data_IF_021198805120
#
_entry.id   IF_021198805120
#
_cell.length_a   1.000
_cell.length_b   1.000
_cell.length_c   1.000
_cell.angle_alpha   90.00
_cell.angle_beta   90.00
_cell.angle_gamma   90.00
#
_symmetry.space_group_name_H-M   'P 1'
#
loop_
_entity.id
_entity.type
_entity.pdbx_description
1 polymer ?
#
# COMPACT_ATOMS: atom_id res chain seq x y z
N UNK A 1 8.26 11.59 19.12
CA UNK A 1 8.92 11.89 20.58
C UNK A 1 7.74 13.36 20.93
N UNK A 2 6.84 13.36 21.04
CA UNK A 2 6.21 14.61 21.86
C UNK A 2 4.90 14.51 23.05
N UNK A 3 4.77 13.02 23.19
CA UNK A 3 3.62 12.16 23.75
C UNK A 3 3.95 11.64 24.95
N UNK A 4 5.25 11.81 25.28
CA UNK A 4 6.07 11.56 26.85
C UNK A 4 6.06 13.04 27.64
N UNK A 5 5.24 14.18 26.86
CA UNK A 5 6.17 15.25 28.04
C UNK A 5 4.36 15.86 28.06
N UNK A 6 3.57 14.99 27.81
CA UNK A 6 2.15 15.59 28.06
C UNK A 6 2.13 14.69 29.33
N UNK A 7 1.89 13.32 29.34
CA UNK A 7 1.83 12.80 30.49
C UNK A 7 2.80 13.15 31.86
N UNK A 8 3.68 13.36 31.70
CA UNK A 8 4.77 13.74 32.54
C UNK A 8 3.86 15.34 33.34
N UNK A 9 3.41 16.26 32.59
CA UNK A 9 3.09 17.60 33.01
C UNK A 9 1.72 17.52 33.75
N UNK A 10 0.74 16.42 32.96
CA UNK A 10 -0.68 16.27 34.03
C UNK A 10 -0.44 15.49 35.45
N UNK A 11 0.73 14.55 35.30
CA UNK A 11 1.11 13.65 36.64
C UNK A 11 1.99 14.65 37.46
N UNK A 12 2.75 15.68 37.18
CA UNK A 12 3.26 16.65 37.78
C UNK A 12 2.17 18.05 38.24
N UNK A 13 1.53 18.11 37.82
CA UNK A 13 0.06 19.18 37.95
C UNK A 13 -0.78 18.59 39.26
N UNK A 14 -0.97 17.18 39.29
CA UNK A 14 -1.92 16.67 40.30
C UNK A 14 -1.18 16.09 41.61
N UNK A 15 0.41 15.99 41.56
CA UNK A 15 0.78 15.95 42.48
C UNK A 15 1.14 17.59 43.32
N UNK A 16 1.38 18.34 42.70
CA UNK A 16 1.62 19.61 43.31
C UNK A 16 0.18 20.37 44.03
N UNK A 17 -1.08 19.53 43.33
CA UNK A 17 -2.36 20.25 43.91
C UNK A 17 -2.78 19.48 45.00
N UNK A 18 -2.42 18.04 45.07
CA UNK A 18 -2.81 17.45 46.26
C UNK A 18 -1.53 17.78 47.35
N UNK A 19 -0.35 17.89 47.08
CA UNK A 19 0.96 18.15 48.12
C UNK A 19 0.55 19.69 48.15
N UNK A 20 -0.17 20.98 47.56
CA UNK A 20 -0.41 22.27 48.28
C UNK A 20 -1.65 21.98 49.13
N UNK A 21 -2.37 21.29 49.24
CA UNK A 21 -3.52 21.03 49.78
C UNK A 21 -3.04 20.55 51.02
N UNK A 22 -2.55 18.98 51.18
CA UNK A 22 -1.98 18.97 52.09
C UNK A 22 -1.26 19.78 53.06
N UNK A 23 -0.27 20.35 52.01
CA UNK A 23 0.77 21.68 53.08
C UNK A 23 -0.05 22.76 53.45
N UNK A 24 -1.30 22.94 52.91
CA UNK A 24 -2.57 23.84 54.08
C UNK A 24 -2.65 23.41 54.74
N UNK A 25 -3.06 22.29 54.69
CA UNK A 25 -3.55 22.00 56.23
C UNK A 25 -2.56 21.40 57.19
N UNK A 26 -1.29 21.80 57.15
CA UNK A 26 -0.49 20.67 57.66
C UNK A 26 0.27 22.03 59.09
N UNK A 27 0.15 23.48 58.66
CA UNK A 27 0.82 24.33 59.53
C UNK A 27 -0.74 24.55 60.85
N UNK A 28 -0.71 23.64 61.60
CA UNK A 28 -1.32 23.73 62.38
C UNK A 28 -0.48 23.32 63.82
N UNK A 29 0.58 24.22 63.89
CA UNK A 29 0.78 24.49 64.89
C UNK A 29 0.74 24.13 66.34
N UNK A 30 0.35 22.76 66.84
CA UNK A 30 -0.18 23.14 68.38
C UNK A 30 0.36 23.74 69.16
N UNK A 31 0.26 24.80 69.47
CA UNK A 31 1.49 25.70 70.70
C UNK A 31 0.48 25.26 72.26
N UNK A 32 1.07 24.31 72.58
CA UNK A 32 0.45 23.88 73.92
C UNK A 32 0.86 24.83 75.19
N UNK A 33 1.77 26.21 75.00
CA UNK A 33 1.99 26.20 76.28
C UNK A 33 1.15 27.55 76.74
N UNK A 34 0.02 27.67 76.05
CA UNK A 34 -0.63 28.67 77.02
C UNK A 34 -1.69 28.55 77.54
N UNK A 35 -1.87 29.16 78.91
CA UNK A 35 -2.62 29.10 80.45
C UNK A 35 -3.97 28.65 79.93
N UNK A 36 -4.83 28.36 78.98
CA UNK A 36 -5.98 28.22 78.59
C UNK A 36 -6.41 27.53 77.60
N UNK A 37 -5.35 26.63 77.13
CA UNK A 37 -5.40 25.29 75.83
C UNK A 37 -6.69 24.68 76.78
N UNK A 38 -7.78 24.44 76.30
CA UNK A 38 -8.98 23.62 76.29
C UNK A 38 -8.57 22.45 75.50
N UNK A 39 -8.17 21.46 76.22
CA UNK A 39 -8.28 20.30 75.29
C UNK A 39 -9.82 19.43 75.09
N UNK A 40 -10.11 20.04 73.88
CA UNK A 40 -11.56 19.46 73.34
C UNK A 40 -11.34 17.98 72.71
N UNK A 41 -11.30 16.86 73.63
CA UNK A 41 -11.29 15.45 73.14
C UNK A 41 -12.07 15.21 72.15
N UNK A 42 -11.78 14.94 70.70
CA UNK A 42 -12.93 14.19 70.08
C UNK A 42 -13.91 13.38 70.71
N UNK A 43 -15.44 13.57 70.41
CA UNK A 43 -15.88 12.43 70.44
C UNK A 43 -16.31 11.46 69.84
N UNK A 44 -17.04 10.41 69.96
CA UNK A 44 -17.46 9.42 69.32
C UNK A 44 -17.84 9.37 68.49
N UNK A 45 -18.89 10.41 68.42
CA UNK A 45 -19.98 10.97 67.15
C UNK A 45 -19.06 11.56 66.27
N UNK A 46 -17.94 12.78 66.25
CA UNK A 46 -17.17 13.05 65.70
C UNK A 46 -16.02 11.91 64.67
N UNK A 47 -16.02 11.22 65.05
CA UNK A 47 -15.29 9.48 64.29
C UNK A 47 -15.95 8.78 63.91
N UNK A 48 -17.19 8.36 64.10
CA UNK A 48 -18.57 8.41 63.41
C UNK A 48 -18.53 9.25 61.60
N UNK A 49 -18.46 10.41 61.98
CA UNK A 49 -19.22 10.98 61.20
C UNK A 49 -17.84 11.35 60.10
N UNK A 50 -16.25 11.72 60.63
CA UNK A 50 -15.92 11.54 59.75
C UNK A 50 -15.43 10.32 58.98
N UNK A 51 -15.79 9.20 59.58
CA UNK A 51 -15.53 7.88 59.06
C UNK A 51 -16.63 7.89 57.52
N UNK A 52 -17.96 8.53 58.05
CA UNK A 52 -18.93 8.85 56.81
C UNK A 52 -18.35 9.38 56.05
N UNK A 53 -18.10 10.82 56.16
CA UNK A 53 -17.54 11.63 54.91
C UNK A 53 -16.12 11.05 54.58
N UNK A 54 -15.64 10.05 54.75
CA UNK A 54 -14.22 9.52 54.43
C UNK A 54 -15.13 8.29 53.04
N UNK A 55 -16.20 7.93 53.63
CA UNK A 55 -16.67 6.95 52.94
C UNK A 55 -17.31 7.18 51.38
N UNK A 56 -18.09 8.52 51.71
CA UNK A 56 -18.13 9.12 50.83
C UNK A 56 -17.48 9.41 50.06
N UNK A 57 -16.21 9.97 50.37
CA UNK A 57 -15.41 10.32 49.68
C UNK A 57 -14.96 9.31 48.50
N UNK A 58 -14.25 8.23 49.60
CA UNK A 58 -13.96 7.16 48.79
C UNK A 58 -14.85 6.49 47.53
N UNK A 59 -16.34 6.29 47.99
CA UNK A 59 -16.91 6.31 47.06
C UNK A 59 -17.05 7.30 45.72
N UNK A 60 -16.73 8.40 46.24
CA UNK A 60 -16.94 9.37 45.02
C UNK A 60 -15.78 9.30 44.07
N UNK A 61 -14.64 9.24 44.46
CA UNK A 61 -13.64 9.27 43.53
C UNK A 61 -13.09 8.17 42.93
N UNK A 62 -13.87 6.85 43.50
CA UNK A 62 -13.72 5.80 42.76
C UNK A 62 -15.24 5.75 41.45
N UNK A 63 -15.90 6.48 41.79
CA UNK A 63 -17.24 7.04 40.26
C UNK A 63 -16.11 7.59 39.73
N UNK A 64 -15.44 8.79 39.82
CA UNK A 64 -14.93 9.85 38.85
C UNK A 64 -13.79 8.75 38.48
N UNK A 65 -12.93 7.69 39.28
CA UNK A 65 -11.73 7.45 38.31
C UNK A 65 -12.87 6.32 37.84
N UNK A 66 -13.39 5.49 37.83
CA UNK A 66 -14.04 4.48 36.67
C UNK A 66 -14.59 5.18 35.71
N UNK A 67 -15.65 6.33 35.98
CA UNK A 67 -15.45 7.27 34.79
C UNK A 67 -14.42 7.63 33.22
N UNK A 68 -13.31 8.16 34.56
CA UNK A 68 -12.08 8.50 33.55
C UNK A 68 -11.49 7.43 32.95
N UNK A 69 -11.59 6.16 33.64
CA UNK A 69 -10.97 5.06 32.76
C UNK A 69 -11.66 4.74 31.93
N UNK A 70 -13.15 4.26 31.63
CA UNK A 70 -13.73 4.17 30.63
C UNK A 70 -13.83 5.44 29.27
N UNK A 71 -13.42 6.34 29.73
CA UNK A 71 -13.32 7.51 28.74
C UNK A 71 -12.02 7.62 27.92
N UNK A 72 -11.33 7.00 28.78
CA UNK A 72 -9.69 6.84 28.32
C UNK A 72 -9.56 5.82 27.46
N UNK A 73 -10.31 4.99 27.86
CA UNK A 73 -10.17 3.32 27.01
C UNK A 73 -10.83 3.53 26.04
N UNK A 74 -11.95 4.11 25.86
CA UNK A 74 -12.85 4.83 24.62
C UNK A 74 -11.99 5.50 23.88
N UNK A 75 -11.45 6.55 24.40
CA UNK A 75 -10.86 7.57 23.44
C UNK A 75 -9.49 6.80 22.71
N UNK A 76 -8.77 5.45 23.77
CA UNK A 76 -8.11 5.02 22.70
C UNK A 76 -8.55 3.64 21.60
N UNK A 77 -9.87 3.61 21.78
CA UNK A 77 -10.21 2.23 21.05
C UNK A 77 -10.74 3.08 19.59
N UNK A 78 -11.41 4.69 19.93
CA UNK A 78 -11.24 5.35 18.93
C UNK A 78 -10.01 5.52 17.85
N UNK A 79 -9.00 6.13 18.50
CA UNK A 79 -8.02 6.21 18.04
C UNK A 79 -7.33 5.14 17.41
N UNK A 80 -7.10 4.01 17.68
CA UNK A 80 -6.53 2.54 17.21
C UNK A 80 -7.37 2.29 15.61
N UNK A 81 -9.01 2.41 16.00
CA UNK A 81 -9.49 1.94 15.11
C UNK A 81 -9.44 2.60 13.92
N UNK A 82 -9.39 4.41 14.31
CA UNK A 82 -8.96 4.97 13.13
C UNK A 82 -7.66 4.47 12.55
N UNK A 83 -6.38 4.59 13.51
CA UNK A 83 -5.17 4.16 12.77
C UNK A 83 -5.48 2.44 12.09
N UNK A 84 -6.08 1.81 12.61
CA UNK A 84 -6.09 0.63 11.51
C UNK A 84 -6.58 1.42 10.59
N UNK A 85 -8.11 1.44 10.32
CA UNK A 85 -8.43 1.86 9.00
C UNK A 85 -7.48 2.52 8.27
N UNK A 86 -7.10 3.99 8.51
CA UNK A 86 -5.89 4.51 7.61
C UNK A 86 -4.88 3.74 6.94
N UNK A 87 -4.56 2.32 7.94
CA UNK A 87 -3.40 1.34 6.99
C UNK A 87 -4.37 0.56 6.66
N UNK A 88 -5.35 0.11 6.90
CA UNK A 88 -6.07 -0.75 5.53
C UNK A 88 -6.03 0.05 4.43
N UNK A 89 -6.43 1.14 4.22
CA UNK A 89 -6.85 2.32 2.96
C UNK A 89 -5.51 2.73 1.90
N UNK A 90 -4.37 2.80 3.20
CA UNK A 90 -2.59 2.94 2.43
C UNK A 90 -2.46 1.27 2.10
N UNK A 91 -2.65 0.52 2.83
CA UNK A 91 -2.40 -0.87 2.41
C UNK A 91 -3.12 -1.18 0.89
N UNK A 92 -4.13 -1.09 0.51
CA UNK A 92 -5.00 -1.22 -0.54
C UNK A 92 -4.04 -0.02 -1.57
N UNK A 93 -4.51 1.11 -1.45
CA UNK A 93 -3.79 2.07 -2.21
C UNK A 93 -2.69 1.29 -2.60
N UNK A 94 -2.15 0.84 -2.08
CA UNK A 94 -0.14 0.46 -2.03
C UNK A 94 -0.43 -0.74 -3.24
N UNK A 95 -1.54 -1.77 -2.73
CA UNK A 95 -2.00 -2.94 -3.98
C UNK A 95 -2.05 -2.68 -4.48
N UNK A 96 -3.00 -1.48 -5.20
CA UNK A 96 -3.64 -0.77 -6.41
C UNK A 96 -2.53 -0.40 -7.27
N UNK A 97 -1.71 0.45 -6.52
CA UNK A 97 -0.58 0.68 -7.39
C UNK A 97 0.37 -0.29 -7.89
N UNK A 98 0.62 -1.05 -7.03
CA UNK A 98 1.59 -2.47 -7.12
C UNK A 98 1.02 -2.97 -8.02
N UNK A 99 -0.58 -3.33 -8.47
CA UNK A 99 -1.02 -4.24 -9.74
C UNK A 99 -0.89 -3.35 -10.95
N UNK A 100 -1.24 -2.28 -10.85
CA UNK A 100 -1.26 -1.70 -12.27
C UNK A 100 0.27 -1.54 -12.51
N UNK A 101 1.22 -0.97 -11.49
CA UNK A 101 2.71 -1.46 -12.33
C UNK A 101 3.23 -2.80 -12.60
N UNK A 102 3.01 -3.81 -12.07
CA UNK A 102 3.38 -4.99 -12.38
C UNK A 102 2.32 -5.80 -13.82
N UNK A 103 1.32 -4.94 -14.01
CA UNK A 103 0.57 -5.41 -15.34
C UNK A 103 1.53 -4.34 -16.26
N UNK A 104 1.60 -3.58 -16.16
CA UNK A 104 2.62 -2.77 -17.32
C UNK A 104 3.56 -3.70 -17.69
N UNK A 105 4.43 -4.11 -16.50
CA UNK A 105 5.69 -4.78 -16.96
C UNK A 105 5.67 -5.96 -17.59
N UNK A 106 4.57 -6.92 -16.88
CA UNK A 106 4.05 -7.91 -18.05
C UNK A 106 3.42 -7.37 -19.09
N UNK A 107 2.80 -6.38 -19.71
CA UNK A 107 2.69 -6.26 -20.86
C UNK A 107 3.86 -5.83 -21.75
N UNK A 108 4.77 -4.65 -21.08
CA UNK A 108 6.14 -4.87 -21.71
C UNK A 108 6.96 -6.02 -22.26
N UNK A 109 7.09 -6.52 -21.15
CA UNK A 109 8.41 -8.41 -21.13
C UNK A 109 7.42 -8.99 -22.75
N UNK A 110 6.05 -8.86 -22.40
CA UNK A 110 5.25 -9.74 -23.89
C UNK A 110 5.61 -8.91 -24.92
N UNK A 111 5.49 -7.80 -25.31
CA UNK A 111 6.35 -6.92 -25.94
C UNK A 111 7.59 -6.83 -26.67
N UNK A 112 8.60 -6.89 -25.41
CA UNK A 112 9.94 -7.61 -26.01
C UNK A 112 10.11 -8.63 -26.27
N UNK A 113 9.56 -9.92 -25.68
CA UNK A 113 9.66 -10.91 -26.29
C UNK A 113 8.64 -11.43 -27.96
N UNK A 114 7.90 -11.02 -27.85
CA UNK A 114 7.76 -10.85 -29.56
C UNK A 114 9.06 -9.82 -30.44
N UNK A 115 9.06 -8.86 -29.84
CA UNK A 115 10.66 -8.21 -30.46
C UNK A 115 11.96 -9.11 -30.84
N UNK A 116 11.71 -9.59 -29.58
CA UNK A 116 13.07 -10.80 -29.85
C UNK A 116 13.25 -11.89 -30.98
N UNK A 117 12.02 -12.19 -31.18
CA UNK A 117 11.85 -13.40 -31.50
C UNK A 117 11.00 -12.64 -33.33
N UNK A 118 11.10 -11.49 -33.69
CA UNK A 118 10.65 -11.39 -34.75
C UNK A 118 11.39 -10.93 -35.52
N UNK A 119 11.94 -11.72 -36.76
CA UNK A 119 12.37 -11.84 -37.88
C UNK A 119 13.33 -13.58 -37.68
N UNK A 120 14.04 -13.88 -36.22
CA UNK A 120 14.42 -15.05 -36.21
C UNK A 120 13.71 -16.08 -35.87
N UNK A 121 12.45 -16.20 -35.56
CA UNK A 121 11.27 -17.37 -35.41
C UNK A 121 9.91 -16.95 -36.07
N UNK A 122 9.70 -15.89 -36.20
CA UNK A 122 8.38 -15.48 -37.11
C UNK A 122 8.51 -14.23 -37.28
N UNK A 123 7.56 -13.25 -37.61
CA UNK A 123 6.90 -12.03 -38.14
C UNK A 123 5.66 -11.81 -37.62
N UNK A 124 5.64 -10.48 -37.51
CA UNK A 124 4.06 -9.97 -37.07
C UNK A 124 3.51 -9.62 -38.57
N UNK A 125 2.18 -9.99 -38.68
CA UNK A 125 2.23 -9.35 -40.55
C UNK A 125 0.51 -9.22 -40.14
N UNK A 126 0.87 -7.80 -40.71
CA UNK A 126 -0.79 -6.85 -40.67
C UNK A 126 -1.53 -6.92 -42.05
N UNK A 127 -2.70 -6.77 -42.09
CA UNK A 127 -3.55 -7.31 -43.23
C UNK A 127 -3.49 -5.53 -43.96
N UNK A 128 -3.43 -5.16 -45.25
CA UNK A 128 -2.94 -3.83 -45.64
C UNK A 128 -4.85 -3.14 -45.77
N UNK A 129 -5.45 -3.60 -45.83
CA UNK A 129 -6.98 -3.05 -45.37
C UNK A 129 -7.39 -3.08 -43.88
N UNK A 130 -6.84 -3.47 -43.11
CA UNK A 130 -7.10 -3.79 -41.78
C UNK A 130 -6.55 -2.62 -41.12
N UNK A 131 -7.24 -1.93 -39.80
CA UNK A 131 -6.61 -0.84 -39.31
C UNK A 131 -5.58 -1.63 -38.05
N UNK A 132 -5.86 -2.63 -37.45
CA UNK A 132 -5.20 -2.98 -36.31
C UNK A 132 -5.23 -5.02 -36.05
N UNK A 133 -5.16 -5.29 -37.58
CA UNK A 133 -5.55 -7.00 -37.57
C UNK A 133 -4.00 -7.15 -37.90
N UNK A 134 -3.22 -8.09 -37.16
CA UNK A 134 -2.14 -8.84 -37.25
C UNK A 134 -2.15 -9.75 -36.74
N UNK A 135 -1.62 -10.90 -37.10
CA UNK A 135 -1.51 -12.14 -36.97
C UNK A 135 0.27 -12.70 -37.44
N UNK A 136 1.08 -13.66 -36.48
CA UNK A 136 2.05 -13.73 -36.10
C UNK A 136 1.95 -14.94 -37.27
N UNK A 137 3.15 -14.97 -37.73
CA UNK A 137 3.45 -16.11 -38.79
C UNK A 137 4.98 -16.48 -38.77
N UNK A 138 4.94 -17.84 -38.45
CA UNK A 138 6.05 -18.43 -38.26
C UNK A 138 7.33 -18.88 -39.15
N UNK A 139 8.05 -18.75 -38.76
CA UNK A 139 9.35 -19.08 -39.78
C UNK A 139 9.26 -20.38 -40.48
N UNK A 140 9.20 -21.68 -40.21
CA UNK A 140 8.80 -22.44 -40.55
C UNK A 140 7.79 -22.46 -42.30
N UNK A 141 7.23 -21.90 -41.97
CA UNK A 141 6.30 -21.30 -43.41
C UNK A 141 6.82 -20.54 -44.03
N UNK A 142 8.30 -19.79 -43.75
CA UNK A 142 8.68 -18.56 -44.59
C UNK A 142 9.79 -19.28 -45.26
N UNK A 143 9.79 -20.85 -45.41
CA UNK A 143 11.47 -21.51 -45.68
C UNK A 143 11.11 -20.94 -47.38
N UNK A 144 12.29 -20.57 -48.09
CA UNK A 144 12.73 -20.11 -49.35
C UNK A 144 12.22 -18.60 -50.04
N UNK A 145 11.44 -18.18 -48.97
CA UNK A 145 10.86 -16.75 -49.58
C UNK A 145 11.66 -15.48 -48.47
N UNK A 146 12.12 -14.53 -49.13
CA UNK A 146 12.60 -13.51 -48.16
C UNK A 146 11.99 -13.26 -47.36
N UNK A 147 12.48 -13.20 -46.03
CA UNK A 147 11.92 -12.99 -44.85
C UNK A 147 10.47 -11.65 -44.76
N UNK A 148 9.64 -11.90 -45.54
CA UNK A 148 9.29 -10.57 -45.77
C UNK A 148 7.33 -11.60 -45.33
N UNK A 149 6.97 -11.02 -45.05
CA UNK A 149 5.06 -11.37 -44.83
C UNK A 149 4.57 -12.51 -46.31
N UNK A 150 3.77 -13.32 -46.16
CA UNK A 150 3.20 -13.94 -47.42
C UNK A 150 1.71 -13.02 -48.17
N UNK A 151 2.04 -12.82 -49.30
CA UNK A 151 1.36 -11.40 -49.82
C UNK A 151 -0.24 -11.77 -49.58
N UNK A 152 -1.08 -13.07 -49.02
CA UNK A 152 -1.84 -13.14 -48.89
C UNK A 152 -2.62 -12.80 -47.07
N UNK A 153 -1.48 -12.76 -45.98
CA UNK A 153 -1.85 -12.15 -44.66
C UNK A 153 -1.24 -10.96 -44.73
N UNK A 154 -0.05 -9.99 -45.43
CA UNK A 154 -0.14 -8.69 -45.26
C UNK A 154 1.30 -7.91 -45.85
N UNK A 155 1.31 -7.21 -44.68
CA UNK A 155 2.72 -6.31 -44.58
C UNK A 155 3.10 -6.69 -42.99
N UNK A 156 4.63 -6.43 -43.23
CA UNK A 156 5.10 -6.52 -41.46
C UNK A 156 4.16 -5.48 -40.85
N UNK A 157 4.56 -5.19 -39.67
CA UNK A 157 3.63 -4.92 -39.03
C UNK A 157 4.85 -3.04 -38.48
N UNK A 158 5.99 -3.29 -39.13
CA UNK A 158 6.43 -1.78 -38.78
C UNK A 158 5.79 -1.28 -40.01
N UNK A 159 6.40 -1.51 -41.24
CA UNK A 159 6.30 -1.12 -42.55
C UNK A 159 4.39 -0.76 -42.80
N UNK A 160 3.55 -1.67 -42.51
CA UNK A 160 2.34 -1.28 -41.93
C UNK A 160 1.99 -0.05 -41.33
N UNK A 161 2.30 0.15 -39.96
CA UNK A 161 2.26 1.88 -39.20
C UNK A 161 3.02 2.61 -39.77
N UNK A 162 4.19 2.16 -40.58
CA UNK A 162 5.11 3.15 -41.41
C UNK A 162 4.27 3.99 -42.42
N UNK A 163 3.35 2.89 -43.32
CA UNK A 163 2.79 3.17 -45.00
C UNK A 163 1.78 3.93 -44.46
N UNK A 164 0.72 3.87 -43.19
CA UNK A 164 -0.17 4.45 -42.59
C UNK A 164 -0.20 5.60 -41.77
N UNK A 165 0.77 5.89 -41.34
CA UNK A 165 1.60 7.12 -41.05
C UNK A 165 2.12 7.78 -42.04
N UNK A 166 2.61 7.43 -43.03
CA UNK A 166 2.81 8.65 -44.50
C UNK A 166 1.26 9.00 -45.63
N UNK A 167 1.04 7.93 -45.37
CA UNK A 167 -0.67 7.99 -45.67
C UNK A 167 -1.68 9.09 -45.39
N UNK A 168 -1.08 9.18 -43.77
CA UNK A 168 -1.78 10.32 -43.00
C UNK A 168 -1.39 11.69 -43.17
N UNK A 169 -0.36 11.35 -43.30
CA UNK A 169 0.47 12.88 -43.25
C UNK A 169 0.39 13.29 -45.28
N UNK A 170 -0.13 12.16 -45.57
CA UNK A 170 -0.54 12.61 -47.20
C UNK A 170 -2.42 13.15 -47.21
N UNK A 171 -2.86 13.14 -45.75
CA UNK A 171 -4.43 13.31 -46.15
C UNK A 171 -5.37 12.24 -46.56
N UNK A 172 -4.54 11.32 -46.86
CA UNK A 172 -5.82 10.21 -46.85
C UNK A 172 -5.87 9.28 -46.30
N UNK A 173 -5.29 9.41 -44.82
CA UNK A 173 -5.99 9.02 -43.64
C UNK A 173 -6.51 9.73 -42.51
N UNK A 174 -7.26 9.18 -41.65
CA UNK A 174 -7.82 10.23 -40.64
C UNK A 174 -6.77 9.63 -39.69
N UNK A 175 -6.49 10.43 -38.46
CA UNK A 175 -5.72 9.75 -37.05
C UNK A 175 -6.58 8.72 -36.41
N UNK A 176 -7.78 8.27 -36.44
CA UNK A 176 -8.40 7.70 -35.65
C UNK A 176 -8.08 6.45 -36.45
N UNK A 177 -7.80 6.03 -37.96
CA UNK A 177 -7.57 5.28 -38.69
C UNK A 177 -6.06 4.91 -38.60
N UNK A 178 -5.69 5.08 -38.00
CA UNK A 178 -3.76 4.42 -37.53
C UNK A 178 -3.66 4.16 -36.18
N UNK A 179 -3.59 3.03 -36.38
CA UNK A 179 -3.66 2.33 -34.67
C UNK A 179 -1.85 2.51 -34.25
N UNK A 180 -1.81 2.55 -33.25
CA UNK A 180 -0.63 2.81 -32.45
C UNK A 180 0.14 1.61 -32.74
N UNK A 181 1.56 1.70 -32.60
CA UNK A 181 2.17 0.49 -32.82
C UNK A 181 2.09 -0.60 -31.68
N UNK A 182 1.98 -0.43 -30.43
CA UNK A 182 1.92 -1.03 -29.36
C UNK A 182 0.19 -2.00 -29.87
N UNK A 183 -0.43 -1.51 -30.00
CA UNK A 183 -2.21 -2.36 -30.90
C UNK A 183 -1.79 -3.15 -31.53
N UNK A 184 -0.82 -2.76 -32.49
CA UNK A 184 -0.59 -3.55 -33.81
C UNK A 184 0.20 -4.87 -32.98
N UNK A 185 1.46 -4.40 -32.14
CA UNK A 185 2.07 -6.19 -31.31
C UNK A 185 0.90 -6.49 -30.54
N UNK A 186 -0.28 -5.64 -29.86
CA UNK A 186 -0.91 -6.83 -29.01
C UNK A 186 -1.69 -7.17 -29.53
N UNK A 187 -2.09 -6.99 -30.63
CA UNK A 187 -2.97 -7.35 -31.97
C UNK A 187 -2.31 -9.50 -32.23
N UNK A 188 -1.11 -8.86 -32.90
CA UNK A 188 -0.13 -10.08 -33.00
C UNK A 188 -0.13 -11.33 -32.08
N UNK A 189 0.38 -10.61 -30.71
CA UNK A 189 0.24 -11.42 -29.30
C UNK A 189 -0.96 -12.52 -29.35
N UNK A 190 -2.00 -11.98 -29.41
CA UNK A 190 -3.67 -12.29 -29.38
C UNK A 190 -3.70 -13.28 -30.59
N UNK A 191 -3.04 -13.44 -31.94
CA UNK A 191 -3.09 -14.16 -32.88
C UNK A 191 -2.82 -15.66 -32.15
N UNK A 192 -3.53 -16.88 -32.92
CA UNK A 192 -3.85 -18.45 -32.54
C UNK A 192 -2.39 -18.47 -32.48
N UNK A 193 -1.33 -18.37 -33.82
CA UNK A 193 0.24 -18.66 -34.33
C UNK A 193 0.52 -18.15 -33.37
N UNK A 194 0.77 -17.11 -33.08
CA UNK A 194 1.52 -16.89 -31.59
C UNK A 194 1.25 -17.09 -30.01
N UNK A 195 0.46 -17.50 -29.91
CA UNK A 195 -0.09 -17.86 -28.66
C UNK A 195 0.29 -19.87 -28.62
N UNK A 196 0.29 -20.35 -29.52
CA UNK A 196 1.16 -21.95 -30.32
C UNK A 196 2.69 -21.48 -29.95
N UNK A 197 3.52 -20.94 -30.75
CA UNK A 197 4.48 -20.88 -30.22
C UNK A 197 5.23 -20.41 -28.84
N UNK A 198 4.44 -19.48 -28.60
CA UNK A 198 5.18 -18.86 -26.94
C UNK A 198 4.89 -20.05 -26.38
N UNK A 199 3.81 -20.79 -26.47
CA UNK A 199 3.47 -22.45 -25.17
C UNK A 199 4.86 -23.13 -25.58
N UNK A 200 5.14 -23.35 -26.95
CA UNK A 200 6.36 -24.59 -27.64
C UNK A 200 7.25 -23.86 -27.46
N UNK A 201 7.22 -22.60 -27.01
CA UNK A 201 8.99 -22.62 -26.83
C UNK A 201 8.88 -22.08 -25.18
N UNK A 202 8.10 -22.61 -23.99
CA UNK A 202 8.43 -22.61 -22.97
C UNK A 202 8.62 -24.25 -23.18
N UNK A 203 8.67 -25.30 -23.72
CA UNK A 203 8.69 -26.65 -23.78
C UNK A 203 9.82 -27.28 -24.41
N UNK A 204 10.90 -26.50 -24.71
CA UNK A 204 11.84 -27.27 -24.76
C UNK A 204 12.99 -26.44 -24.98
N UNK A 205 14.72 -27.06 -24.68
CA UNK A 205 15.12 -27.78 -23.86
C UNK A 205 15.79 -27.05 -22.93
N UNK A 206 15.65 -27.86 -21.85
CA UNK A 206 16.64 -27.29 -20.55
C UNK A 206 17.87 -26.87 -20.86
N UNK A 207 18.32 -25.80 -21.25
CA UNK A 207 19.45 -25.20 -21.56
C UNK A 207 19.87 -25.30 -20.01
N UNK A 208 20.55 -26.54 -19.79
CA UNK A 208 22.02 -26.78 -18.76
C UNK A 208 22.93 -25.67 -18.69
N UNK A 209 22.04 -24.31 -18.09
CA UNK A 209 23.12 -23.63 -17.66
C UNK A 209 24.07 -24.37 -16.21
N UNK A 210 25.16 -25.69 -16.83
CA UNK A 210 25.82 -25.76 -15.98
C UNK A 210 26.39 -24.22 -15.14
N UNK A 211 25.29 -24.22 -13.57
CA UNK A 211 25.76 -23.16 -12.89
C UNK A 211 27.42 -23.50 -12.27
N UNK A 212 28.42 -23.43 -13.03
CA UNK A 212 29.82 -23.15 -12.35
C UNK A 212 29.85 -22.51 -10.46
N UNK A 213 29.47 -23.44 -9.53
CA UNK A 213 29.06 -23.01 -8.30
C UNK A 213 30.17 -21.87 -8.25
N UNK A 214 30.37 -20.61 -7.70
CA UNK A 214 31.50 -19.82 -6.94
C UNK A 214 31.21 -20.46 -5.36
N UNK A 215 31.65 -21.55 -4.73
CA UNK A 215 32.12 -21.82 -3.14
C UNK A 215 32.73 -20.37 -2.70
N UNK A 216 32.09 -19.70 -2.45
CA UNK A 216 32.57 -18.62 -1.05
C UNK A 216 32.31 -19.54 0.32
N UNK A 217 33.78 -19.63 0.32
CA UNK A 217 34.22 -19.94 2.22
C UNK A 217 33.75 -19.07 2.62
N UNK A 218 33.04 -18.85 3.76
CA UNK A 218 32.80 -18.24 4.77
C UNK A 218 34.16 -18.96 5.89
#
# INVERSE_FOLDING_TARGET
MRFLTIFSAFAAAERSAISQEFEATSHRHVDLAGENATLVLATQADLLDMQKVMLQHIEKVNLELQETIKSTFKALDETVASEVQQMQDRAQFYLEQTYAMLYTLQVSEWRLQMAARHGTHGRCCCQATSMSSCEWVDHWLLVGHERICPAHVGKDYLDHFTDRMKAKAQNELTEDQVAPLNRLVDSCRESPAWQEQARSADSGPEVHLQATAFTVHL
#
